data_IF_850632068721
#
_entry.id   IF_850632068721
#
_cell.length_a   1.000
_cell.length_b   1.000
_cell.length_c   1.000
_cell.angle_alpha   90.00
_cell.angle_beta   90.00
_cell.angle_gamma   90.00
#
_symmetry.space_group_name_H-M   'P 1'
#
loop_
_entity.id
_entity.type
_entity.pdbx_description
1 polymer ?
#
# COMPACT_ATOMS: atom_id res chain seq x y z
N UNK A 1 1.80 -1.92 -35.55
CA UNK A 1 2.73 -0.77 -34.55
C UNK A 1 1.71 0.07 -34.45
N UNK A 2 0.84 1.11 -35.00
CA UNK A 2 -0.01 2.23 -34.72
C UNK A 2 -0.73 1.79 -33.73
N UNK A 3 -2.19 0.99 -34.36
CA UNK A 3 -2.94 0.28 -33.95
C UNK A 3 -2.55 0.05 -32.41
N UNK A 4 -1.20 -0.94 -31.91
CA UNK A 4 -0.80 -1.52 -30.69
C UNK A 4 -0.62 -0.09 -29.94
N UNK A 5 -0.23 0.71 -30.20
CA UNK A 5 0.27 2.19 -29.52
C UNK A 5 -1.17 2.52 -29.01
N UNK A 6 -2.26 2.56 -29.84
CA UNK A 6 -3.38 2.96 -29.64
C UNK A 6 -4.34 2.43 -28.45
N UNK A 7 -4.08 1.01 -28.28
CA UNK A 7 -4.50 -0.05 -27.22
C UNK A 7 -3.62 -0.02 -25.71
N UNK A 8 -2.67 0.26 -25.97
CA UNK A 8 -1.64 0.65 -24.96
C UNK A 8 -2.06 1.80 -24.13
N UNK A 9 -1.86 2.94 -25.48
CA UNK A 9 -2.76 4.14 -24.49
C UNK A 9 -3.73 4.06 -23.66
N UNK A 10 -4.75 3.20 -23.93
CA UNK A 10 -5.73 2.94 -23.88
C UNK A 10 -6.16 2.14 -22.40
N UNK A 11 -4.64 0.60 -22.62
CA UNK A 11 -5.22 0.07 -21.48
C UNK A 11 -4.47 0.80 -20.30
N UNK A 12 -3.24 2.11 -20.56
CA UNK A 12 -2.72 2.64 -19.41
C UNK A 12 -3.40 3.99 -19.14
N UNK A 13 -4.77 4.65 -19.86
CA UNK A 13 -6.05 5.19 -19.16
C UNK A 13 -6.69 5.04 -18.46
N UNK A 14 -6.85 3.63 -18.47
CA UNK A 14 -8.18 2.74 -17.80
C UNK A 14 -7.12 2.35 -16.18
N UNK A 15 -6.21 1.77 -16.12
CA UNK A 15 -5.00 1.75 -15.39
C UNK A 15 -5.22 3.16 -14.54
N UNK A 16 -4.51 4.45 -14.90
CA UNK A 16 -4.64 5.06 -14.50
C UNK A 16 -6.45 6.02 -13.49
N UNK A 17 -7.18 5.66 -14.08
CA UNK A 17 -8.41 5.56 -13.72
C UNK A 17 -8.35 4.86 -12.46
N UNK A 18 -7.90 3.43 -12.29
CA UNK A 18 -7.99 2.41 -11.07
C UNK A 18 -7.02 3.06 -10.44
N UNK A 19 -5.80 3.92 -10.52
CA UNK A 19 -5.23 4.20 -9.87
C UNK A 19 -5.58 5.29 -9.14
N UNK A 20 -6.09 6.42 -9.82
CA UNK A 20 -6.96 7.80 -8.87
C UNK A 20 -8.06 7.17 -8.08
N UNK A 21 -8.71 6.42 -7.98
CA UNK A 21 -9.07 5.77 -7.53
C UNK A 21 -9.01 4.91 -6.14
N UNK A 22 -7.85 4.49 -6.31
CA UNK A 22 -7.27 3.82 -4.71
C UNK A 22 -5.94 4.77 -4.15
N UNK A 23 -5.99 5.96 -4.91
CA UNK A 23 -5.45 7.07 -3.75
C UNK A 23 -6.45 7.48 -2.93
N UNK A 24 -7.93 7.69 -3.71
CA UNK A 24 -8.71 8.49 -2.67
C UNK A 24 -9.09 7.18 -2.46
N UNK A 25 -9.38 6.46 -2.20
CA UNK A 25 -9.52 5.26 -1.23
C UNK A 25 -8.32 4.91 -0.39
N UNK A 26 -7.32 5.24 -0.57
CA UNK A 26 -6.20 5.30 0.69
C UNK A 26 -6.03 6.56 1.38
N UNK A 27 -6.73 7.39 0.78
CA UNK A 27 -6.76 9.03 1.63
C UNK A 27 -8.27 8.86 2.72
N UNK A 28 -9.38 8.32 1.94
CA UNK A 28 -10.43 7.85 2.95
C UNK A 28 -9.87 6.75 4.33
N UNK A 29 -9.13 5.87 3.40
CA UNK A 29 -8.66 5.17 4.61
C UNK A 29 -7.92 5.62 6.06
N UNK A 30 -7.14 6.95 5.57
CA UNK A 30 -6.37 8.03 6.54
C UNK A 30 -7.26 8.49 7.15
N UNK A 31 -8.39 9.15 7.06
CA UNK A 31 -9.65 9.51 7.72
C UNK A 31 -10.12 8.52 8.42
N UNK A 32 -10.76 7.25 7.86
CA UNK A 32 -11.61 6.27 9.18
C UNK A 32 -10.26 5.98 9.86
N UNK A 33 -9.27 5.72 9.78
CA UNK A 33 -8.04 5.20 10.62
C UNK A 33 -7.88 6.40 12.00
N UNK A 34 -8.23 7.72 11.27
CA UNK A 34 -7.64 9.02 12.45
C UNK A 34 -8.99 9.05 13.48
N UNK A 35 -10.14 8.67 12.57
CA UNK A 35 -11.57 8.61 12.96
C UNK A 35 -12.00 6.75 14.44
N UNK A 36 -10.95 6.23 14.04
CA UNK A 36 -11.18 4.91 14.56
C UNK A 36 -12.46 4.35 14.03
N UNK A 37 -12.84 4.62 12.91
CA UNK A 37 -14.04 3.89 12.58
C UNK A 37 -13.90 2.15 12.13
N UNK A 38 -14.37 1.75 12.63
CA UNK A 38 -13.41 -0.19 12.44
C UNK A 38 -14.85 -0.30 11.14
N UNK A 39 -16.03 0.01 11.47
CA UNK A 39 -17.29 -0.21 10.26
C UNK A 39 -16.63 0.03 8.89
N UNK A 40 -16.56 1.24 8.92
CA UNK A 40 -15.80 2.03 7.29
C UNK A 40 -15.19 1.39 6.96
N UNK A 41 -13.62 1.18 7.73
CA UNK A 41 -12.67 0.55 7.41
C UNK A 41 -12.55 -0.91 6.09
N UNK A 42 -13.68 -2.05 7.33
CA UNK A 42 -14.18 -3.39 6.73
C UNK A 42 -14.44 -3.03 5.31
N UNK A 43 -15.67 -2.18 5.18
CA UNK A 43 -16.26 -2.23 3.86
C UNK A 43 -15.18 -1.17 2.98
N UNK A 44 -14.12 -0.63 3.11
CA UNK A 44 -13.24 0.42 2.42
C UNK A 44 -12.62 -0.65 2.21
N UNK A 45 -12.04 -1.71 3.14
CA UNK A 45 -11.03 -2.94 2.34
C UNK A 45 -11.98 -3.56 1.67
N UNK A 46 -12.95 -4.47 0.97
CA UNK A 46 -13.55 -4.83 0.28
C UNK A 46 -13.15 -4.13 -1.03
N UNK A 47 -13.10 -3.03 -1.23
CA UNK A 47 -13.54 -1.67 -2.11
C UNK A 47 -12.04 -1.85 -3.07
N UNK A 48 -11.15 -1.42 -1.98
CA UNK A 48 -9.52 -1.57 -2.50
C UNK A 48 -9.25 -2.64 -2.97
N UNK A 49 -9.95 -4.08 -2.72
CA UNK A 49 -9.52 -5.31 -2.93
C UNK A 49 -9.84 -5.58 -4.89
N UNK A 50 -11.16 -5.31 -5.09
CA UNK A 50 -11.65 -5.10 -6.18
C UNK A 50 -11.42 -4.01 -6.83
N UNK A 51 -10.84 -2.94 -6.89
CA UNK A 51 -9.93 -2.17 -7.29
C UNK A 51 -8.32 -2.24 -7.60
N UNK A 52 -8.18 -3.14 -6.75
CA UNK A 52 -6.92 -4.12 -7.06
C UNK A 52 -6.81 -5.20 -7.65
N UNK A 53 -7.80 -5.92 -7.60
CA UNK A 53 -8.05 -6.59 -8.97
C UNK A 53 -8.33 -6.34 -10.47
N UNK A 54 -8.84 -5.11 -10.52
CA UNK A 54 -8.61 -4.76 -11.84
C UNK A 54 -7.49 -4.21 -12.27
N UNK A 55 -6.86 -3.43 -11.65
CA UNK A 55 -5.62 -2.95 -11.75
C UNK A 55 -4.68 -4.36 -12.40
N UNK A 56 -4.83 -5.30 -11.37
CA UNK A 56 -3.85 -6.12 -11.82
C UNK A 56 -4.09 -7.09 -13.48
N UNK A 57 -5.39 -7.15 -13.54
CA UNK A 57 -5.74 -7.48 -14.86
C UNK A 57 -5.51 -6.74 -16.02
N UNK A 58 -5.49 -5.51 -16.06
CA UNK A 58 -5.40 -4.56 -16.97
C UNK A 58 -3.68 -4.19 -16.85
N UNK A 59 -3.22 -4.52 -16.00
CA UNK A 59 -1.61 -4.76 -15.70
C UNK A 59 -1.18 -5.96 -16.62
N UNK A 60 -1.89 -6.75 -16.46
CA UNK A 60 -1.17 -8.24 -17.63
C UNK A 60 -2.08 -8.07 -19.06
N UNK A 61 -2.59 -7.00 -19.10
CA UNK A 61 -3.19 -6.57 -20.64
C UNK A 61 -1.93 -5.64 -21.14
N UNK A 62 -1.37 -4.90 -20.37
CA UNK A 62 -0.41 -3.60 -20.95
C UNK A 62 0.80 -4.92 -20.80
N UNK A 63 1.16 -6.25 -20.26
CA UNK A 63 2.27 -6.39 -20.19
C UNK A 63 2.29 -7.16 -21.99
N UNK A 64 1.27 -7.91 -22.00
CA UNK A 64 0.55 -8.37 -23.38
C UNK A 64 1.04 -7.48 -24.76
N UNK A 65 0.71 -6.43 -24.18
CA UNK A 65 0.45 -5.38 -25.49
C UNK A 65 2.03 -4.55 -25.24
N UNK A 66 3.07 -4.56 -24.40
CA UNK A 66 4.36 -4.48 -24.66
C UNK A 66 5.38 -5.46 -24.91
N UNK A 67 4.87 -6.58 -25.00
CA UNK A 67 5.60 -8.11 -25.34
C UNK A 67 5.22 -7.83 -27.07
N UNK A 68 4.05 -7.68 -27.67
CA UNK A 68 3.42 -7.80 -28.87
C UNK A 68 4.55 -6.47 -29.44
N UNK A 69 4.41 -4.90 -28.80
CA UNK A 69 5.28 -4.16 -29.23
C UNK A 69 6.89 -4.17 -29.62
N UNK A 70 7.36 -5.15 -28.89
CA UNK A 70 9.11 -5.37 -28.33
C UNK A 70 9.00 -6.34 -29.81
N UNK A 71 8.56 -7.47 -30.01
CA UNK A 71 8.60 -7.93 -30.99
C UNK A 71 8.31 -7.26 -32.46
N UNK A 72 7.18 -6.07 -32.54
CA UNK A 72 7.28 -5.10 -33.40
C UNK A 72 8.57 -4.60 -33.89
N UNK A 73 9.16 -4.16 -32.66
CA UNK A 73 10.50 -3.00 -33.15
C UNK A 73 11.61 -3.74 -32.84
N UNK A 74 12.03 -5.45 -33.14
CA UNK A 74 12.79 -6.13 -33.22
C UNK A 74 13.89 -6.19 -32.04
N UNK A 75 13.04 -6.12 -30.81
CA UNK A 75 13.68 -6.07 -29.27
C UNK A 75 14.18 -7.52 -29.38
N UNK A 76 15.14 -7.85 -28.43
CA UNK A 76 15.44 -9.33 -28.36
C UNK A 76 15.13 -9.92 -27.23
N UNK A 77 15.04 -8.87 -26.45
CA UNK A 77 14.52 -8.98 -24.79
C UNK A 77 13.35 -9.02 -24.84
N UNK A 78 12.43 -9.70 -23.73
CA UNK A 78 10.69 -9.45 -23.53
C UNK A 78 10.54 -8.41 -22.56
N UNK A 79 11.55 -7.79 -21.92
CA UNK A 79 11.46 -7.04 -20.78
C UNK A 79 12.16 -5.66 -21.14
N UNK A 80 11.88 -5.19 -22.26
CA UNK A 80 12.10 -3.66 -22.70
C UNK A 80 10.80 -3.15 -21.66
N UNK A 81 11.75 -1.69 -21.04
CA UNK A 81 10.75 -0.60 -21.02
C UNK A 81 9.52 0.01 -21.71
N UNK A 82 8.63 0.46 -21.32
CA UNK A 82 7.83 1.56 -21.77
C UNK A 82 8.95 2.71 -22.59
N UNK A 83 9.37 3.23 -21.88
CA UNK A 83 10.37 4.32 -22.61
C UNK A 83 10.97 3.98 -23.32
N UNK A 84 11.48 2.79 -23.30
CA UNK A 84 12.48 2.54 -24.73
C UNK A 84 12.04 2.00 -25.68
N UNK A 85 10.55 1.73 -25.66
CA UNK A 85 9.28 1.07 -26.83
C UNK A 85 9.50 3.13 -27.20
N UNK A 86 8.68 3.71 -26.77
CA UNK A 86 8.55 5.12 -27.07
C UNK A 86 9.78 5.69 -27.84
N UNK A 87 10.73 5.54 -27.40
CA UNK A 87 12.26 5.85 -27.88
C UNK A 87 12.21 5.08 -29.42
N UNK A 88 12.17 3.62 -29.29
CA UNK A 88 11.99 2.84 -30.26
C UNK A 88 11.16 3.57 -31.65
N UNK A 89 10.13 3.80 -31.51
CA UNK A 89 8.87 4.12 -32.34
C UNK A 89 9.02 5.50 -32.96
N UNK A 90 9.74 6.13 -32.35
CA UNK A 90 9.96 7.35 -32.83
C UNK A 90 8.97 8.32 -33.15
N UNK A 91 8.55 8.84 -34.25
CA UNK A 91 6.94 9.69 -34.81
C UNK A 91 5.92 8.85 -34.67
N UNK A 92 6.34 7.71 -34.61
CA UNK A 92 4.81 6.83 -34.82
C UNK A 92 4.10 7.04 -33.42
N UNK A 93 4.48 7.81 -32.15
CA UNK A 93 4.01 7.31 -30.96
C UNK A 93 2.82 8.72 -30.91
N UNK A 94 1.71 8.07 -30.18
CA UNK A 94 0.60 8.84 -29.98
C UNK A 94 1.39 9.98 -29.35
N UNK A 95 0.38 11.35 -29.49
CA UNK A 95 0.65 12.36 -28.58
C UNK A 95 0.69 12.20 -27.10
N UNK A 96 1.33 12.45 -26.18
CA UNK A 96 0.71 12.08 -25.00
C UNK A 96 1.10 10.92 -24.20
N UNK A 97 1.40 9.71 -24.61
CA UNK A 97 1.53 8.36 -24.35
C UNK A 97 2.93 8.70 -22.90
N UNK A 98 4.24 9.28 -23.40
CA UNK A 98 4.77 9.95 -22.53
C UNK A 98 4.28 11.10 -20.90
N UNK A 99 3.59 11.70 -21.64
CA UNK A 99 2.93 12.41 -20.52
C UNK A 99 1.84 11.68 -19.21
N UNK A 100 1.23 10.60 -19.84
CA UNK A 100 0.80 9.68 -19.31
C UNK A 100 1.05 8.56 -18.33
N UNK A 101 2.52 8.36 -19.01
CA UNK A 101 3.48 7.28 -18.15
C UNK A 101 4.44 8.37 -17.11
N UNK A 102 4.52 9.46 -16.86
CA UNK A 102 4.80 10.60 -16.24
C UNK A 102 4.11 10.88 -15.31
N UNK A 103 2.63 10.85 -15.66
CA UNK A 103 1.48 10.94 -14.45
C UNK A 103 1.25 10.03 -13.65
N UNK A 104 1.20 8.59 -14.31
CA UNK A 104 0.83 7.86 -13.93
C UNK A 104 2.14 7.26 -12.93
N UNK A 105 3.28 7.33 -12.73
CA UNK A 105 4.73 7.59 -12.22
C UNK A 105 4.18 8.30 -10.86
N UNK A 106 3.85 9.23 -10.80
CA UNK A 106 3.26 10.31 -9.71
C UNK A 106 2.40 10.02 -8.71
N UNK A 107 1.20 9.03 -9.37
CA UNK A 107 0.22 8.85 -8.63
C UNK A 107 0.41 7.41 -8.12
N UNK A 108 1.86 6.76 -8.60
CA UNK A 108 1.94 5.49 -8.12
C UNK A 108 2.52 6.34 -6.81
N UNK A 109 3.48 7.43 -6.97
CA UNK A 109 4.63 7.32 -5.84
C UNK A 109 3.56 8.07 -4.69
N UNK A 110 2.39 8.88 -4.86
CA UNK A 110 1.27 8.99 -3.96
C UNK A 110 0.51 7.76 -3.32
N UNK A 111 0.31 7.15 -4.16
CA UNK A 111 -0.55 5.90 -3.56
C UNK A 111 0.43 4.83 -2.56
N UNK A 112 1.80 4.87 -2.32
CA UNK A 112 2.94 4.33 -2.30
C UNK A 112 3.36 5.19 -0.84
N UNK A 113 3.01 6.80 -0.38
CA UNK A 113 3.21 7.58 0.37
C UNK A 113 1.92 7.00 1.06
N UNK A 114 0.36 7.18 0.93
CA UNK A 114 -0.61 7.33 1.42
C UNK A 114 -0.57 5.69 1.77
N UNK A 115 -0.07 4.21 1.50
CA UNK A 115 -0.08 3.18 2.17
C UNK A 115 0.86 3.28 3.11
N UNK A 116 1.61 3.78 3.04
CA UNK A 116 2.90 4.21 4.20
C UNK A 116 2.23 4.67 5.48
N UNK A 117 1.96 5.55 5.17
CA UNK A 117 0.88 6.48 6.25
C UNK A 117 -0.19 5.58 7.07
N UNK A 118 -1.01 5.12 6.19
CA UNK A 118 -2.19 4.17 6.74
C UNK A 118 -1.42 2.79 7.72
N UNK A 119 -0.56 2.51 6.98
CA UNK A 119 0.14 1.42 7.75
C UNK A 119 0.46 1.73 9.05
N UNK A 120 1.28 2.84 9.64
CA UNK A 120 1.89 3.51 10.42
C UNK A 120 0.50 3.55 11.50
N UNK A 121 -0.48 4.36 11.04
CA UNK A 121 -1.66 4.67 11.52
C UNK A 121 -2.09 3.74 12.36
N UNK A 122 -2.37 2.48 11.56
CA UNK A 122 -2.95 1.30 11.91
C UNK A 122 -1.63 0.48 12.97
N UNK A 123 -0.57 0.62 12.93
CA UNK A 123 -0.18 -0.08 14.04
C UNK A 123 0.67 0.68 15.42
N UNK A 124 0.07 2.16 15.23
CA UNK A 124 -0.10 3.36 16.26
C UNK A 124 -1.61 2.66 16.96
N UNK A 125 -2.55 2.62 16.44
CA UNK A 125 -3.94 2.61 16.72
C UNK A 125 -4.30 0.88 17.74
N UNK A 126 -3.32 -0.35 17.08
CA UNK A 126 -3.09 -1.28 17.81
C UNK A 126 -1.78 -0.98 18.90
N UNK A 127 -1.13 -1.14 18.63
CA UNK A 127 -0.14 -0.28 19.85
C UNK A 127 -0.52 0.44 20.90
N UNK A 128 -1.46 1.24 20.74
CA UNK A 128 -2.15 2.10 21.84
C UNK A 128 -3.45 1.44 22.47
N UNK A 129 -4.31 0.38 21.76
CA UNK A 129 -4.86 -0.66 22.23
C UNK A 129 -4.47 -1.59 22.94
N UNK A 130 -3.18 -2.33 22.87
CA UNK A 130 -2.49 -3.54 23.18
C UNK A 130 -2.48 -2.45 24.53
N UNK A 131 -1.79 -1.20 24.44
CA UNK A 131 -1.21 -0.88 26.19
C UNK A 131 -1.83 -0.87 27.19
N UNK A 132 -3.50 0.03 26.22
CA UNK A 132 -4.56 -0.03 26.92
C UNK A 132 -4.81 -1.61 27.92
N UNK A 133 -4.79 -2.46 27.20
CA UNK A 133 -5.22 -3.94 27.40
C UNK A 133 -4.51 -4.35 28.58
N UNK A 134 -2.85 -3.98 28.52
CA UNK A 134 -2.06 -4.51 29.83
C UNK A 134 -2.13 -3.72 30.74
N UNK A 135 -2.61 -2.80 30.66
CA UNK A 135 -3.30 -1.93 32.11
C UNK A 135 -4.41 -2.07 32.61
N UNK A 136 -5.57 -2.49 31.58
CA UNK A 136 -6.73 -2.90 32.14
C UNK A 136 -6.64 -4.61 32.60
N UNK A 137 -6.11 -5.44 31.92
CA UNK A 137 -5.57 -6.98 32.56
C UNK A 137 -4.64 -6.68 33.07
N UNK A 138 -4.30 -6.45 34.24
CA UNK A 138 -2.84 -7.20 35.35
C UNK A 138 -2.82 -8.61 34.88
N UNK A 139 -1.90 -8.76 34.23
CA UNK A 139 -0.92 -10.04 34.15
C UNK A 139 -1.07 -10.08 35.37
N UNK A 140 -1.90 -11.41 35.58
CA UNK A 140 -2.02 -12.20 36.96
C UNK A 140 -0.74 -12.85 37.39
N UNK A 141 0.26 -12.04 37.92
CA UNK A 141 1.48 -12.20 38.72
C UNK A 141 0.86 -12.83 40.10
N UNK A 142 0.68 -14.41 39.64
CA UNK A 142 0.02 -14.98 41.19
C UNK A 142 0.98 -14.64 42.40
N UNK A 143 0.51 -13.80 43.11
CA UNK A 143 0.98 -13.30 44.41
C UNK A 143 0.60 -14.03 45.71
N UNK A 144 -0.70 -15.21 45.32
CA UNK A 144 -0.26 -16.20 46.52
C UNK A 144 -0.38 -17.85 46.21
N UNK A 145 0.50 -18.17 46.21
CA UNK A 145 0.24 -20.07 46.16
C UNK A 145 -0.35 -20.81 47.70
N UNK A 146 -0.86 -21.58 47.34
CA UNK A 146 -1.76 -22.28 48.98
C UNK A 146 -0.84 -22.69 49.98
N UNK A 147 0.74 -22.48 49.66
CA UNK A 147 1.56 -22.75 50.71
C UNK A 147 1.74 -21.58 51.72
N UNK A 148 1.62 -20.44 51.59
CA UNK A 148 2.03 -19.21 52.69
C UNK A 148 3.51 -18.84 52.31
N UNK A 149 4.23 -18.96 51.00
CA UNK A 149 5.70 -19.05 50.72
C UNK A 149 5.88 -17.80 50.18
N UNK A 150 5.85 -16.69 50.61
CA UNK A 150 5.68 -15.61 50.28
C UNK A 150 7.30 -16.04 49.73
N UNK A 151 8.46 -15.78 48.53
CA UNK A 151 9.50 -15.12 48.14
C UNK A 151 9.54 -13.48 47.55
N UNK A 152 9.88 -12.89 48.77
CA UNK A 152 10.45 -11.25 48.09
C UNK A 152 11.64 -11.39 47.31
N UNK A 153 11.47 -11.38 45.73
CA UNK A 153 12.28 -11.06 45.39
C UNK A 153 12.84 -9.51 45.05
N UNK A 154 14.18 -9.77 45.24
CA UNK A 154 14.49 -8.28 46.14
C UNK A 154 15.20 -7.71 45.15
N UNK A 155 13.82 -6.42 45.05
CA UNK A 155 14.52 -5.48 44.19
C UNK A 155 14.14 -3.95 45.34
N UNK A 156 15.37 -3.97 46.18
CA UNK A 156 14.89 -2.89 47.06
C UNK A 156 15.34 -1.29 46.62
N UNK A 157 14.00 -0.70 46.60
CA UNK A 157 13.29 0.53 46.48
C UNK A 157 14.76 1.37 46.99
N UNK A 158 15.53 2.16 45.81
CA UNK A 158 16.19 3.20 46.49
C UNK A 158 15.54 4.56 46.58
N UNK A 159 14.41 4.81 47.36
CA UNK A 159 13.50 5.94 47.93
C UNK A 159 13.31 5.69 49.11
N UNK A 160 14.43 5.48 49.86
CA UNK A 160 14.10 6.03 51.42
C UNK A 160 15.35 6.14 52.03
N UNK A 161 15.89 6.71 51.51
CA UNK A 161 17.39 7.60 52.80
C UNK A 161 17.65 8.70 52.01
N UNK A 162 16.84 10.01 52.74
CA UNK A 162 18.24 10.86 53.48
C UNK A 162 16.47 11.94 54.08
N UNK A 163 16.73 11.39 55.25
CA UNK A 163 16.50 12.68 56.14
C UNK A 163 17.27 13.77 55.88
#
# INVERSE_FOLDING_TARGET
MEQTFEELMGALKKEREIIDELVELAETETQLLINSDVQGLMQLVNTQQQAGNKLANLEKERLVLEKRLAGELSFEDENVRLTELIKAAGVSVPAGLQFLAEGMKKRYYQLGALNETNKLLIKQSLGYANKMLSVILPQRKTTYQESGAVKLANNASRLDQTV
#
